data_IF_472196188602
#
_entry.id   IF_472196188602
#
_cell.length_a   1.000
_cell.length_b   1.000
_cell.length_c   1.000
_cell.angle_alpha   90.00
_cell.angle_beta   90.00
_cell.angle_gamma   90.00
#
_symmetry.space_group_name_H-M   'P 1'
#
loop_
_entity.id
_entity.type
_entity.pdbx_description
1 polymer ?
#
# COMPACT_ATOMS: atom_id res chain seq x y z
N UNK A 1 -0.49 9.31 20.53
CA UNK A 1 -0.35 8.15 20.24
C UNK A 1 0.92 8.39 19.22
N UNK A 2 1.72 8.09 19.12
CA UNK A 2 2.82 8.30 18.01
C UNK A 2 2.74 7.65 16.60
N UNK A 3 2.69 7.49 15.70
CA UNK A 3 2.15 6.63 14.48
C UNK A 3 3.49 5.65 14.58
N UNK A 4 3.98 4.59 14.10
CA UNK A 4 4.87 3.80 14.17
C UNK A 4 5.27 4.37 12.57
N UNK A 5 6.56 4.52 12.50
CA UNK A 5 7.34 5.20 11.26
C UNK A 5 8.19 4.02 10.63
N UNK A 6 7.86 3.96 9.34
CA UNK A 6 8.82 3.32 8.47
C UNK A 6 9.96 3.76 7.82
N UNK A 7 11.28 3.15 7.43
CA UNK A 7 12.39 3.56 6.96
C UNK A 7 13.13 2.47 5.88
N UNK A 8 11.85 1.60 5.59
CA UNK A 8 12.24 0.85 4.27
C UNK A 8 12.91 -0.71 5.04
N UNK A 9 12.79 -0.58 6.48
CA UNK A 9 13.47 -2.31 7.10
C UNK A 9 12.52 -3.37 6.61
N UNK A 10 12.61 -4.12 5.75
CA UNK A 10 11.42 -5.19 5.13
C UNK A 10 11.54 -6.59 6.23
N UNK A 11 12.26 -6.31 7.25
CA UNK A 11 12.22 -7.22 8.85
C UNK A 11 11.06 -6.34 9.71
N UNK A 12 11.01 -5.58 10.03
CA UNK A 12 10.05 -4.35 10.64
C UNK A 12 9.03 -4.00 10.12
N UNK A 13 8.59 -4.17 8.70
CA UNK A 13 7.13 -3.78 7.73
C UNK A 13 6.03 -4.83 8.50
N UNK A 14 5.98 -6.26 8.70
CA UNK A 14 4.89 -6.91 9.11
C UNK A 14 4.74 -6.14 10.60
N UNK A 15 5.73 -6.23 11.56
CA UNK A 15 4.90 -5.43 13.22
C UNK A 15 4.95 -4.03 12.41
N UNK A 16 5.86 -2.90 11.84
CA UNK A 16 4.87 -1.80 11.40
C UNK A 16 3.32 -1.93 10.81
N UNK A 17 3.07 -2.62 9.65
CA UNK A 17 1.85 -2.98 8.96
C UNK A 17 0.63 -3.51 10.20
N UNK A 18 1.27 -4.28 11.28
CA UNK A 18 0.08 -4.45 12.02
C UNK A 18 0.00 -3.05 13.33
N UNK A 19 0.99 -2.92 13.48
CA UNK A 19 0.69 -1.48 14.47
C UNK A 19 0.37 -0.50 13.31
N UNK A 20 0.33 -0.20 12.30
CA UNK A 20 -0.49 0.98 11.35
C UNK A 20 -1.80 0.40 11.47
N UNK A 21 -2.43 -0.60 10.80
CA UNK A 21 -3.83 -1.09 10.84
C UNK A 21 -4.24 -1.35 12.74
N UNK A 22 -3.89 -1.34 13.72
CA UNK A 22 -4.10 -0.63 14.87
C UNK A 22 -4.64 0.48 14.73
N UNK A 23 -3.56 1.25 14.60
CA UNK A 23 -4.18 2.68 14.85
C UNK A 23 -4.83 3.18 13.64
N UNK A 24 -4.75 3.10 12.62
CA UNK A 24 -5.63 3.75 11.25
C UNK A 24 -6.79 2.82 11.37
N UNK A 25 -6.77 1.43 11.06
CA UNK A 25 -7.72 0.54 10.64
C UNK A 25 -8.92 0.44 11.77
N UNK A 26 -8.86 0.61 13.35
CA UNK A 26 -9.48 0.89 14.42
C UNK A 26 -10.69 2.16 13.91
N UNK A 27 -10.19 3.24 13.26
CA UNK A 27 -10.78 4.45 13.24
C UNK A 27 -12.11 4.38 12.54
N UNK A 28 -13.20 3.81 12.47
CA UNK A 28 -14.55 3.48 11.97
C UNK A 28 -14.91 4.76 10.65
N UNK A 29 -14.12 5.96 10.85
CA UNK A 29 -14.80 6.99 9.85
C UNK A 29 -13.88 7.94 9.12
N UNK A 30 -12.63 6.62 8.19
CA UNK A 30 -11.62 7.16 7.61
C UNK A 30 -11.53 6.48 6.08
N UNK A 31 -11.85 7.37 5.56
CA UNK A 31 -11.51 7.28 3.78
C UNK A 31 -10.12 6.91 3.73
N UNK A 32 -10.45 6.02 2.53
CA UNK A 32 -9.18 4.99 2.02
C UNK A 32 -7.60 6.33 1.54
N UNK A 33 -8.19 6.98 1.18
CA UNK A 33 -7.74 8.49 0.28
C UNK A 33 -7.40 9.14 1.87
N UNK A 34 -7.60 9.40 3.58
CA UNK A 34 -6.97 9.55 5.15
C UNK A 34 -6.00 8.22 4.83
N UNK A 35 -6.46 7.16 4.80
CA UNK A 35 -5.41 5.93 5.44
C UNK A 35 -4.30 6.15 4.47
N UNK A 36 -4.56 6.62 2.94
CA UNK A 36 -3.18 6.54 2.21
C UNK A 36 -1.98 7.90 2.66
N UNK A 37 -3.23 8.95 3.21
CA UNK A 37 -2.23 10.70 3.39
C UNK A 37 -1.50 10.26 5.03
N UNK A 38 -2.17 9.36 6.02
CA UNK A 38 -1.35 8.46 7.23
C UNK A 38 -0.47 7.48 6.55
N UNK A 39 -0.83 6.95 5.98
CA UNK A 39 0.59 5.84 5.60
C UNK A 39 1.66 6.96 4.80
N UNK A 40 1.48 7.90 4.13
CA UNK A 40 2.81 8.60 3.82
C UNK A 40 3.38 9.33 4.72
N UNK A 41 2.36 9.67 5.91
CA UNK A 41 3.15 10.15 6.84
C UNK A 41 3.67 9.36 7.70
N UNK A 42 3.41 8.10 7.77
CA UNK A 42 3.97 7.15 8.90
C UNK A 42 5.70 6.87 8.00
N UNK A 43 5.84 6.65 6.49
CA UNK A 43 6.86 6.77 5.80
C UNK A 43 7.97 7.52 5.36
N UNK A 44 9.14 6.85 5.78
CA UNK A 44 9.92 7.84 5.66
C UNK A 44 10.83 7.24 4.50
N UNK A 45 11.58 8.63 3.49
CA UNK A 45 12.83 7.76 2.41
C UNK A 45 12.14 7.00 1.46
N UNK A 46 12.65 5.47 1.16
CA UNK A 46 12.38 4.73 0.25
C UNK A 46 11.30 4.48 0.13
N UNK A 47 10.27 3.90 1.46
CA UNK A 47 9.27 3.59 1.48
C UNK A 47 7.81 4.85 0.95
N UNK A 48 8.54 6.03 1.14
CA UNK A 48 7.16 7.23 0.64
C UNK A 48 7.60 7.76 -0.20
N UNK A 49 8.77 7.29 -1.43
CA UNK A 49 8.76 7.57 -2.45
C UNK A 49 8.09 6.26 -3.32
N UNK A 50 7.83 5.49 -2.65
CA UNK A 50 7.05 4.20 -3.62
C UNK A 50 5.93 4.79 -4.14
N UNK A 51 5.45 5.27 -2.51
CA UNK A 51 3.76 5.66 -2.52
C UNK A 51 3.39 6.94 -3.45
N UNK A 52 4.37 7.63 -2.47
CA UNK A 52 4.60 9.24 -3.07
C UNK A 52 4.00 9.87 -4.59
N UNK A 53 4.51 9.07 -5.61
CA UNK A 53 3.86 8.72 -6.58
C UNK A 53 2.63 8.60 -7.01
N UNK A 54 1.63 8.01 -5.84
CA UNK A 54 0.18 7.59 -5.84
C UNK A 54 -0.26 8.79 -5.67
N UNK A 55 -1.38 8.96 -6.84
CA UNK A 55 -2.38 10.49 -6.09
C UNK A 55 -3.46 9.55 -4.84
N UNK A 56 -3.29 11.06 -3.87
CA UNK A 56 -4.42 10.39 -2.82
C UNK A 56 -5.81 10.52 -2.72
N UNK A 57 -5.94 9.48 -3.44
CA UNK A 57 -7.50 9.09 -3.47
C UNK A 57 -7.34 7.74 -3.24
N UNK A 58 -9.02 7.48 -3.36
CA UNK A 58 -9.36 6.49 -2.24
C UNK A 58 -9.31 4.83 -3.38
N UNK A 59 -8.98 5.02 -4.19
CA UNK A 59 -8.83 4.31 -5.36
C UNK A 59 -7.30 3.93 -5.19
N UNK A 60 -6.59 4.58 -4.76
CA UNK A 60 -4.69 4.80 -4.94
C UNK A 60 -4.12 3.77 -3.96
N UNK A 61 -4.93 3.66 -2.72
CA UNK A 61 -4.53 3.20 -1.37
C UNK A 61 -4.26 1.89 -1.49
N UNK A 62 -5.62 0.77 -1.80
CA UNK A 62 -5.65 -0.16 -2.41
C UNK A 62 -3.77 -0.64 -3.03
N UNK A 63 -3.99 0.04 -4.18
CA UNK A 63 -2.85 0.27 -5.10
C UNK A 63 -1.34 0.42 -4.50
N UNK A 64 -1.33 1.35 -3.36
CA UNK A 64 -0.24 1.61 -2.57
C UNK A 64 0.16 0.84 -1.65
N UNK A 65 -0.62 0.00 -1.11
CA UNK A 65 -0.58 -0.62 -0.24
C UNK A 65 -0.18 -1.87 -0.84
N UNK A 66 -0.40 -2.18 -2.04
CA UNK A 66 0.21 -3.44 -2.47
C UNK A 66 1.12 -3.59 -3.38
N UNK A 67 1.87 -2.55 -3.93
CA UNK A 67 3.30 -1.84 -3.72
C UNK A 67 3.79 -2.04 -3.19
N UNK A 68 3.70 -1.41 -1.52
CA UNK A 68 4.34 -1.49 -0.64
C UNK A 68 4.84 -3.14 0.01
N UNK A 69 3.40 -3.98 0.27
CA UNK A 69 3.81 -5.11 0.61
C UNK A 69 4.78 -6.08 -0.09
N UNK A 70 4.21 -5.71 -1.92
CA UNK A 70 5.37 -6.70 -2.94
C UNK A 70 6.62 -6.38 -2.25
N UNK A 71 7.09 -4.74 -2.29
CA UNK A 71 8.45 -4.61 -1.86
C UNK A 71 9.02 -5.37 -0.77
N UNK A 72 8.50 -4.70 0.71
CA UNK A 72 8.86 -4.80 2.10
C UNK A 72 7.99 -6.24 2.68
N UNK A 73 7.04 -6.49 2.34
CA UNK A 73 6.49 -8.18 3.22
C UNK A 73 7.02 -9.37 2.41
N UNK A 74 7.77 -8.93 0.73
CA UNK A 74 7.48 -10.00 -0.11
C UNK A 74 9.10 -10.37 -1.04
N UNK A 75 10.14 -10.54 -0.29
CA UNK A 75 11.80 -10.36 -1.67
C UNK A 75 11.10 -11.98 -2.50
N UNK A 76 10.56 -12.48 -2.33
CA UNK A 76 10.48 -13.78 -3.24
C UNK A 76 9.10 -14.11 -4.16
N UNK A 77 8.51 -13.24 -4.28
CA UNK A 77 7.01 -13.75 -5.14
C UNK A 77 6.38 -12.76 -5.69
N UNK A 78 7.27 -11.39 -5.82
CA UNK A 78 6.70 -10.23 -6.48
C UNK A 78 6.32 -10.38 -8.22
N UNK A 79 6.87 -11.62 -8.93
CA UNK A 79 6.65 -11.80 -10.42
C UNK A 79 5.16 -12.53 -10.73
N UNK A 80 4.17 -13.27 -10.29
CA UNK A 80 2.95 -13.94 -10.52
C UNK A 80 1.82 -13.62 -10.13
N UNK A 81 1.73 -12.33 -9.31
CA UNK A 81 -0.01 -11.67 -9.34
C UNK A 81 -0.31 -10.62 -10.42
N UNK A 82 0.49 -9.67 -10.47
CA UNK A 82 0.46 -8.48 -11.33
C UNK A 82 0.20 -9.10 -12.90
N UNK A 83 0.74 -9.92 -13.06
CA UNK A 83 0.62 -10.57 -14.82
C UNK A 83 -0.93 -11.33 -15.12
N UNK A 84 -1.68 -11.68 -13.78
CA UNK A 84 -2.85 -12.20 -14.16
C UNK A 84 -4.31 -10.93 -14.29
N UNK A 85 -4.11 -10.01 -13.08
CA UNK A 85 -5.10 -8.57 -13.45
C UNK A 85 -4.99 -8.09 -14.59
N UNK A 86 -3.71 -8.00 -15.67
CA UNK A 86 -3.49 -7.19 -16.54
C UNK A 86 -3.86 -8.12 -18.19
N UNK A 87 -4.19 -9.00 -18.17
CA UNK A 87 -4.55 -10.33 -19.34
C UNK A 87 -6.33 -10.76 -18.96
N UNK A 88 -6.67 -10.13 -18.37
CA UNK A 88 -8.21 -10.47 -17.67
C UNK A 88 -9.29 -9.31 -18.67
N UNK A 89 -8.61 -8.07 -19.36
CA UNK A 89 -9.66 -7.63 -19.80
C UNK A 89 -10.49 -8.48 -20.92
N UNK A 90 -11.94 -8.19 -20.92
CA UNK A 90 -12.55 -8.92 -21.73
C UNK A 90 -12.39 -7.83 -22.75
N UNK A 91 -12.06 -7.56 -24.04
CA UNK A 91 -11.93 -7.04 -25.06
C UNK A 91 -13.29 -6.75 -25.54
N UNK A 92 -14.35 -5.67 -25.12
CA UNK A 92 -15.62 -5.67 -25.13
C UNK A 92 -16.13 -6.18 -26.85
N UNK A 93 -16.73 -6.21 -27.14
CA UNK A 93 -17.93 -6.95 -28.39
C UNK A 93 -17.99 -5.67 -29.03
N UNK A 94 -17.85 -5.51 -30.11
CA UNK A 94 -18.33 -4.53 -31.57
C UNK A 94 -17.64 -5.59 -32.89
N UNK A 95 -18.22 -6.00 -33.74
CA UNK A 95 -19.78 -5.63 -33.90
C UNK A 95 -20.02 -6.67 -35.42
#
# INVERSE_FOLDING_TARGET
MALPQFSGNCVEFPSFWSSFQAAVGDLPNISDSVKLSYLKSCLRSAPLAVIESFPLVDQSYPQAVDLLKQKYENPTEISRSLCHSLKQLPTVRKG
#
